data_IF_280679213968
#
_entry.id   IF_280679213968
#
_cell.length_a   1.000
_cell.length_b   1.000
_cell.length_c   1.000
_cell.angle_alpha   90.00
_cell.angle_beta   90.00
_cell.angle_gamma   90.00
#
_symmetry.space_group_name_H-M   'P 1'
#
loop_
_entity.id
_entity.type
_entity.pdbx_description
1 polymer ?
#
# COMPACT_ATOMS: atom_id res chain seq x y z
N UNK A 1 -23.02 6.33 -12.41
CA UNK A 1 -21.79 7.49 -11.50
C UNK A 1 -20.90 8.49 -12.53
N UNK A 2 -20.76 9.38 -12.50
CA UNK A 2 -19.49 10.27 -12.88
C UNK A 2 -18.53 10.04 -12.40
N UNK A 3 -17.76 9.64 -12.73
CA UNK A 3 -15.95 9.06 -11.92
C UNK A 3 -15.60 10.73 -12.95
N UNK A 4 -15.31 11.02 -11.69
CA UNK A 4 -14.02 12.25 -11.18
C UNK A 4 -12.74 12.28 -11.86
N UNK A 5 -11.71 11.76 -12.52
CA UNK A 5 -10.89 11.53 -12.54
C UNK A 5 -9.73 12.34 -11.50
N UNK A 6 -9.06 11.90 -10.98
CA UNK A 6 -8.19 12.55 -9.84
C UNK A 6 -6.91 13.46 -10.57
N UNK A 7 -7.25 14.42 -10.78
CA UNK A 7 -6.35 14.89 -11.79
C UNK A 7 -4.32 14.53 -11.15
N UNK A 8 -3.73 15.04 -12.10
CA UNK A 8 -2.13 14.27 -11.44
C UNK A 8 -1.39 15.61 -11.22
N UNK A 9 -1.35 16.13 -10.11
CA UNK A 9 -0.73 17.09 -9.90
C UNK A 9 0.65 17.02 -9.31
N UNK A 10 1.86 17.71 -9.07
CA UNK A 10 2.69 17.84 -8.31
C UNK A 10 2.73 16.70 -6.96
N UNK A 11 1.87 17.24 -6.66
CA UNK A 11 1.63 16.61 -5.11
C UNK A 11 1.51 15.31 -5.18
N UNK A 12 0.38 14.98 -6.30
CA UNK A 12 -0.26 13.49 -6.65
C UNK A 12 1.24 12.48 -7.28
N UNK A 13 2.24 11.60 -6.78
CA UNK A 13 3.44 10.46 -7.65
C UNK A 13 2.38 9.94 -8.10
N UNK A 14 2.82 9.11 -9.12
CA UNK A 14 2.69 7.81 -9.61
C UNK A 14 3.88 6.70 -8.87
N UNK A 15 3.24 5.08 -8.99
CA UNK A 15 3.95 4.26 -8.29
C UNK A 15 5.07 3.91 -10.03
N UNK A 16 6.33 2.95 -9.78
CA UNK A 16 7.03 2.49 -10.86
C UNK A 16 5.77 1.50 -11.64
N UNK A 17 4.99 0.96 -11.06
CA UNK A 17 3.96 -0.11 -12.14
C UNK A 17 2.60 0.93 -12.53
N UNK A 18 2.26 2.12 -12.50
CA UNK A 18 1.35 2.71 -12.51
C UNK A 18 0.63 2.58 -14.18
N UNK A 19 2.51 3.29 -14.95
CA UNK A 19 1.63 2.83 -16.46
C UNK A 19 1.24 1.06 -16.79
N UNK A 20 1.67 0.69 -16.60
CA UNK A 20 1.15 -1.27 -16.29
C UNK A 20 -0.51 -1.34 -15.73
N UNK A 21 -0.34 -0.55 -14.71
CA UNK A 21 -1.87 -0.66 -14.25
C UNK A 21 -2.92 0.08 -15.54
N UNK A 22 -2.41 1.57 -15.72
CA UNK A 22 -3.62 2.00 -16.53
C UNK A 22 -4.03 0.84 -17.59
N UNK A 23 -2.65 0.22 -18.34
CA UNK A 23 -2.84 -0.39 -19.28
C UNK A 23 -3.62 -1.79 -19.25
N UNK A 24 -3.99 -2.16 -17.66
CA UNK A 24 -4.62 -3.30 -17.26
C UNK A 24 -6.62 -2.75 -16.79
N UNK A 25 -6.71 -1.46 -17.10
CA UNK A 25 -7.87 -0.54 -17.70
C UNK A 25 -8.30 -0.62 -16.42
N UNK A 26 -7.62 0.20 -15.14
CA UNK A 26 -7.67 0.97 -14.24
C UNK A 26 -9.18 1.91 -14.28
N UNK A 27 -9.95 1.96 -13.53
CA UNK A 27 -11.41 2.48 -13.67
C UNK A 27 -11.73 4.04 -12.37
N UNK A 28 -11.12 3.73 -11.55
CA UNK A 28 -10.90 4.39 -10.78
C UNK A 28 -9.38 4.17 -9.69
N UNK A 29 -8.84 5.91 -9.37
CA UNK A 29 -7.87 5.71 -8.19
C UNK A 29 -8.18 6.19 -6.87
N UNK A 30 -7.57 6.09 -5.85
CA UNK A 30 -7.24 6.77 -4.71
C UNK A 30 -6.18 7.08 -4.32
N UNK A 31 -5.86 7.92 -3.26
CA UNK A 31 -4.57 8.53 -3.34
C UNK A 31 -4.15 7.71 -1.55
N UNK A 32 -2.99 7.40 -1.74
CA UNK A 32 -2.68 6.82 -0.24
C UNK A 32 -0.93 7.67 -0.36
N UNK A 33 -0.61 8.03 0.69
CA UNK A 33 1.08 8.44 0.61
C UNK A 33 1.13 9.44 -0.02
N UNK A 34 0.21 10.08 -0.82
CA UNK A 34 0.51 11.02 -1.49
C UNK A 34 0.79 10.27 -2.48
N UNK A 35 0.54 9.16 -3.15
CA UNK A 35 1.00 8.39 -4.45
C UNK A 35 -0.76 7.72 -5.15
N UNK A 36 -1.14 7.39 -5.90
CA UNK A 36 -1.80 7.15 -7.06
C UNK A 36 -1.85 5.86 -6.55
N UNK A 37 -2.91 5.47 -5.84
CA UNK A 37 -3.15 3.69 -5.63
C UNK A 37 -4.63 3.25 -6.55
N UNK A 38 -4.28 2.08 -7.56
CA UNK A 38 -5.58 1.31 -8.12
C UNK A 38 -6.75 0.83 -7.38
N UNK A 39 -8.00 1.63 -7.39
CA UNK A 39 -9.22 1.53 -6.51
C UNK A 39 -10.14 0.51 -7.12
N UNK A 40 -9.94 0.70 -8.40
CA UNK A 40 -11.25 -0.26 -9.27
C UNK A 40 -10.87 -0.43 -10.81
N UNK A 41 -10.98 -1.59 -11.41
CA UNK A 41 -10.58 -1.84 -12.87
C UNK A 41 -12.27 -2.74 -13.30
N UNK A 42 -13.45 -2.32 -12.65
CA UNK A 42 -14.82 -3.09 -13.30
C UNK A 42 -15.56 -3.22 -12.44
N UNK A 43 -16.75 -3.97 -12.21
CA UNK A 43 -17.78 -3.99 -11.42
C UNK A 43 -17.08 -4.67 -9.92
N UNK A 44 -17.62 -4.28 -9.15
CA UNK A 44 -17.68 -4.46 -7.92
C UNK A 44 -17.90 -6.09 -7.62
N UNK A 45 -18.60 -6.82 -8.28
CA UNK A 45 -19.13 -7.88 -8.53
C UNK A 45 -18.19 -8.94 -8.85
N UNK A 46 -17.50 -8.56 -10.34
CA UNK A 46 -16.55 -9.42 -10.91
C UNK A 46 -15.43 -9.16 -10.07
N UNK A 47 -14.93 -8.45 -9.50
CA UNK A 47 -13.94 -8.03 -8.69
C UNK A 47 -13.92 -8.93 -7.68
N UNK A 48 -14.90 -9.37 -6.83
CA UNK A 48 -15.07 -10.37 -5.59
C UNK A 48 -15.37 -11.52 -6.08
N UNK A 49 -15.97 -11.53 -7.41
CA UNK A 49 -16.08 -13.01 -8.03
C UNK A 49 -14.45 -13.55 -8.28
N UNK A 50 -13.59 -12.57 -8.91
CA UNK A 50 -12.06 -13.10 -8.93
C UNK A 50 -11.45 -13.44 -8.12
N UNK A 51 -11.63 -12.89 -7.11
CA UNK A 51 -11.16 -12.64 -5.76
C UNK A 51 -11.26 -13.85 -5.05
N UNK A 52 -12.49 -14.66 -4.91
CA UNK A 52 -12.73 -16.20 -4.71
C UNK A 52 -12.51 -17.01 -5.15
N UNK A 53 -12.05 -17.09 -6.85
CA UNK A 53 -11.77 -18.00 -7.46
C UNK A 53 -10.16 -18.32 -7.64
N UNK A 54 -9.74 -17.26 -8.46
CA UNK A 54 -8.44 -17.02 -9.11
C UNK A 54 -7.66 -16.21 -7.79
N UNK A 55 -6.16 -15.94 -8.32
CA UNK A 55 -5.15 -15.39 -7.73
C UNK A 55 -4.91 -14.17 -8.22
N UNK A 56 -4.57 -13.15 -7.34
CA UNK A 56 -4.88 -11.80 -7.58
C UNK A 56 -3.68 -10.82 -7.23
N UNK A 57 -2.87 -10.09 -8.33
CA UNK A 57 -1.90 -9.53 -7.60
C UNK A 57 -2.44 -7.74 -7.68
N UNK A 58 -1.58 -7.42 -7.05
CA UNK A 58 -2.34 -5.58 -5.79
C UNK A 58 -0.77 -5.22 -6.22
N UNK A 59 -0.97 -3.87 -6.73
CA UNK A 59 -0.23 -2.85 -6.75
C UNK A 59 -0.18 -1.98 -4.89
N UNK A 60 1.01 -2.64 -4.42
CA UNK A 60 0.97 -1.61 -2.73
C UNK A 60 2.65 -1.07 -3.14
N UNK A 61 2.69 -0.53 -4.37
CA UNK A 61 3.88 0.04 -4.02
C UNK A 61 3.88 1.83 -3.50
N UNK A 62 2.36 2.32 -3.13
CA UNK A 62 2.27 3.19 -2.11
C UNK A 62 2.46 3.41 -1.18
N UNK A 63 3.03 1.72 -0.54
CA UNK A 63 3.64 1.32 0.93
C UNK A 63 4.67 1.60 0.86
N UNK A 64 5.31 2.77 1.35
CA UNK A 64 6.93 3.73 1.47
C UNK A 64 7.40 2.86 2.45
N UNK A 65 8.27 2.03 2.06
CA UNK A 65 9.43 1.50 2.86
C UNK A 65 10.41 2.23 3.35
N UNK A 66 10.82 1.82 4.45
CA UNK A 66 11.78 2.82 5.34
C UNK A 66 12.71 1.74 6.02
N UNK A 67 14.22 1.64 5.85
CA UNK A 67 14.62 1.33 6.56
C UNK A 67 16.04 1.91 7.69
N UNK A 68 15.70 0.88 9.14
CA UNK A 68 16.03 1.33 10.14
C UNK A 68 17.32 0.72 10.51
N UNK A 69 18.75 0.67 10.36
CA UNK A 69 20.26 -0.10 10.40
C UNK A 69 20.53 0.76 11.87
N UNK A 70 21.64 -0.16 12.31
CA UNK A 70 22.56 0.46 13.51
C UNK A 70 22.20 -0.33 14.48
N UNK A 71 23.48 -0.10 15.69
CA UNK A 71 23.33 -0.91 16.89
C UNK A 71 21.83 -0.66 17.76
N UNK A 72 21.30 0.38 17.75
CA UNK A 72 20.25 1.05 18.19
C UNK A 72 18.98 0.80 17.66
N UNK A 73 18.84 0.39 16.48
CA UNK A 73 17.49 0.25 15.81
C UNK A 73 16.75 -0.10 16.33
N UNK A 74 16.75 -1.60 16.60
CA UNK A 74 15.57 -1.95 17.21
C UNK A 74 14.94 -1.21 18.61
N UNK A 75 15.87 -0.59 19.51
CA UNK A 75 15.22 0.23 20.35
C UNK A 75 14.87 1.61 19.67
N UNK A 76 14.96 2.30 18.59
CA UNK A 76 14.16 3.09 18.19
C UNK A 76 13.02 2.60 17.59
N UNK A 77 12.74 1.59 16.89
CA UNK A 77 11.60 0.92 16.49
C UNK A 77 10.56 0.77 17.73
N UNK A 78 11.50 0.13 18.69
CA UNK A 78 10.66 -0.31 20.38
C UNK A 78 9.95 0.85 20.59
N UNK A 79 10.82 1.87 20.34
CA UNK A 79 10.48 3.22 20.95
C UNK A 79 8.80 4.25 19.94
N UNK A 80 9.02 3.73 18.75
CA UNK A 80 8.04 4.37 17.96
C UNK A 80 6.66 3.46 18.05
N UNK A 81 6.61 2.47 18.35
CA UNK A 81 5.68 1.20 18.74
C UNK A 81 5.10 1.23 19.85
N UNK A 82 3.67 1.15 20.27
CA UNK A 82 3.09 0.25 21.17
C UNK A 82 3.29 -0.48 21.26
N UNK A 83 3.61 -1.62 20.43
CA UNK A 83 3.76 -3.33 20.79
C UNK A 83 5.97 -3.59 20.94
N UNK A 84 4.84 -4.61 21.83
CA UNK A 84 6.64 -5.39 22.47
C UNK A 84 7.42 -5.89 21.45
N UNK A 85 8.14 -5.70 21.04
CA UNK A 85 8.95 -6.22 19.86
C UNK A 85 10.19 -7.23 20.65
N UNK A 86 10.31 -7.05 22.01
CA UNK A 86 11.29 -8.04 22.78
C UNK A 86 11.42 -9.19 22.02
N UNK A 87 10.69 -10.08 21.55
CA UNK A 87 10.38 -11.50 21.02
C UNK A 87 9.97 -11.70 19.75
N UNK A 88 10.85 -11.02 19.07
CA UNK A 88 10.76 -10.57 17.26
C UNK A 88 11.85 -11.05 16.74
N UNK A 89 12.00 -12.09 16.45
CA UNK A 89 12.73 -12.89 15.56
C UNK A 89 13.50 -12.30 14.16
N UNK A 90 14.58 -13.07 13.60
CA UNK A 90 14.75 -12.83 12.20
C UNK A 90 14.11 -13.69 11.76
N UNK A 91 13.92 -12.82 10.13
CA UNK A 91 13.01 -13.48 9.13
C UNK A 91 11.23 -13.59 9.54
N UNK A 92 11.14 -12.91 10.84
CA UNK A 92 9.34 -12.75 10.81
C UNK A 92 9.03 -11.35 10.45
N UNK A 93 7.91 -11.18 9.53
CA UNK A 93 7.13 -10.22 9.57
C UNK A 93 6.43 -9.98 10.85
N UNK A 94 5.66 -8.15 11.76
CA UNK A 94 5.13 -7.90 12.21
C UNK A 94 4.25 -6.99 11.83
N UNK A 95 3.01 -7.20 12.04
CA UNK A 95 2.01 -5.92 11.60
C UNK A 95 1.97 -4.86 12.79
N UNK A 96 2.84 -3.84 12.42
CA UNK A 96 2.88 -2.55 13.41
C UNK A 96 1.99 -1.01 12.90
N UNK A 97 1.66 -0.25 13.51
CA UNK A 97 0.81 1.04 13.17
C UNK A 97 1.94 1.81 14.04
N UNK A 98 2.63 2.73 13.49
CA UNK A 98 2.82 4.02 14.15
C UNK A 98 2.13 5.23 14.43
N UNK A 99 1.21 4.97 13.78
CA UNK A 99 0.05 6.15 13.54
C UNK A 99 -1.97 5.94 14.64
N UNK A 100 -1.99 4.81 14.92
CA UNK A 100 -2.86 4.58 15.23
C UNK A 100 -2.88 3.99 16.76
N UNK A 101 -1.94 4.99 17.33
CA UNK A 101 -2.11 4.92 18.70
C UNK A 101 -2.80 5.10 19.65
#
# INVERSE_FOLDING_TARGET
MKNYPIAKSRRIRSTPYTSRIEKQGVTAYTVYNHMLLPAAFGSIEDSCNHLKKEVQVWDVAAERQVEISGKDAAKLVQLMTSRDLSKSKIGRCYYLSLIHI
#
